data_IF_795984201867
#
_entry.id   IF_795984201867
#
_cell.length_a   1.000
_cell.length_b   1.000
_cell.length_c   1.000
_cell.angle_alpha   90.00
_cell.angle_beta   90.00
_cell.angle_gamma   90.00
#
_symmetry.space_group_name_H-M   'P 1'
#
loop_
_entity.id
_entity.type
_entity.pdbx_description
1 polymer ?
#
# COMPACT_ATOMS: atom_id res chain seq x y z
N UNK A 1 -24.10 -4.17 -48.07
CA UNK A 1 -23.34 -2.62 -48.30
C UNK A 1 -23.37 -2.50 -46.62
N UNK A 2 -22.25 -3.03 -45.66
CA UNK A 2 -22.09 -2.41 -44.45
C UNK A 2 -21.19 -1.03 -44.32
N UNK A 3 -22.04 0.15 -44.75
CA UNK A 3 -20.91 1.47 -44.69
C UNK A 3 -20.20 1.72 -43.29
N UNK A 4 -19.32 1.15 -42.72
CA UNK A 4 -18.67 1.26 -41.74
C UNK A 4 -18.45 2.87 -42.06
N UNK A 5 -18.70 3.56 -41.36
CA UNK A 5 -18.64 4.51 -40.88
C UNK A 5 -17.39 5.15 -40.21
N UNK A 6 -16.38 5.97 -40.92
CA UNK A 6 -15.13 5.98 -40.31
C UNK A 6 -15.17 6.67 -39.06
N UNK A 7 -16.34 7.38 -38.61
CA UNK A 7 -17.06 8.33 -37.85
C UNK A 7 -17.61 7.62 -36.67
N UNK A 8 -17.86 6.46 -36.71
CA UNK A 8 -18.60 5.38 -35.90
C UNK A 8 -17.45 4.63 -35.09
N UNK A 9 -16.51 4.05 -35.55
CA UNK A 9 -15.50 3.24 -35.54
C UNK A 9 -14.44 4.45 -34.60
N UNK A 10 -14.19 5.68 -35.34
CA UNK A 10 -13.56 7.02 -34.13
C UNK A 10 -14.16 6.99 -33.18
N UNK A 11 -15.48 7.04 -32.84
CA UNK A 11 -16.63 7.18 -31.41
C UNK A 11 -16.23 6.21 -30.53
N UNK A 12 -16.59 4.72 -30.77
CA UNK A 12 -15.89 3.58 -30.32
C UNK A 12 -14.75 3.21 -30.10
N UNK A 13 -13.74 3.99 -30.30
CA UNK A 13 -12.50 3.76 -29.87
C UNK A 13 -11.90 4.90 -28.90
N UNK A 14 -12.53 6.29 -29.28
CA UNK A 14 -12.83 7.36 -28.28
C UNK A 14 -13.36 6.98 -26.54
N UNK A 15 -14.34 6.11 -26.56
CA UNK A 15 -14.81 5.50 -25.79
C UNK A 15 -14.20 4.64 -24.85
N UNK A 16 -13.76 3.47 -25.37
CA UNK A 16 -13.02 2.32 -24.74
C UNK A 16 -11.77 3.40 -24.30
N UNK A 17 -10.97 4.09 -25.03
CA UNK A 17 -9.57 4.62 -23.83
C UNK A 17 -10.10 5.49 -23.18
N UNK A 18 -11.29 6.14 -23.39
CA UNK A 18 -12.09 6.98 -21.76
C UNK A 18 -11.89 6.02 -20.50
N UNK A 19 -12.69 5.14 -21.16
CA UNK A 19 -12.96 3.80 -20.27
C UNK A 19 -11.86 3.16 -19.13
N UNK A 20 -10.77 3.26 -20.20
CA UNK A 20 -9.35 2.79 -19.43
C UNK A 20 -9.15 3.37 -18.72
N UNK A 21 -8.58 4.69 -18.95
CA UNK A 21 -8.09 5.76 -18.35
C UNK A 21 -8.87 6.30 -16.76
N UNK A 22 -9.98 5.62 -16.55
CA UNK A 22 -10.83 5.89 -15.22
C UNK A 22 -10.45 4.90 -14.35
N UNK A 23 -9.76 3.55 -14.83
CA UNK A 23 -9.38 2.63 -14.12
C UNK A 23 -8.64 2.83 -13.23
N UNK A 24 -7.99 3.59 -13.39
CA UNK A 24 -5.94 4.04 -12.58
C UNK A 24 -5.81 4.79 -11.49
N UNK A 25 -7.57 5.56 -11.28
CA UNK A 25 -7.38 6.46 -10.04
C UNK A 25 -8.24 6.00 -8.98
N UNK A 26 -7.34 5.16 -7.94
CA UNK A 26 -7.60 4.75 -6.58
C UNK A 26 -7.66 5.74 -6.20
N UNK A 27 -8.51 6.51 -5.80
CA UNK A 27 -8.34 8.18 -4.79
C UNK A 27 -7.94 7.88 -3.01
N UNK A 28 -7.91 6.48 -2.92
CA UNK A 28 -7.19 6.03 -1.57
C UNK A 28 -6.28 4.93 -1.54
N UNK A 29 -5.13 4.76 -2.38
CA UNK A 29 -3.94 4.83 -2.22
C UNK A 29 -3.07 6.00 -1.37
N UNK A 30 -2.57 5.71 -0.23
CA UNK A 30 -1.85 6.23 0.37
C UNK A 30 -0.52 6.52 0.07
N UNK A 31 0.60 7.19 0.14
CA UNK A 31 1.78 7.35 -0.79
C UNK A 31 2.08 5.93 -0.28
N UNK A 32 3.16 5.46 -1.33
CA UNK A 32 3.66 3.59 -1.53
C UNK A 32 4.53 3.33 -0.30
N UNK A 33 4.76 4.73 0.17
CA UNK A 33 5.66 4.71 1.96
C UNK A 33 5.58 5.71 3.02
N UNK A 34 5.49 5.54 3.86
CA UNK A 34 5.34 5.91 5.24
C UNK A 34 5.75 7.22 4.93
N UNK A 35 5.57 8.46 5.48
CA UNK A 35 5.89 9.78 5.13
C UNK A 35 6.01 10.46 7.13
N UNK A 36 5.27 9.72 7.75
CA UNK A 36 5.26 9.92 9.02
C UNK A 36 5.27 8.45 10.22
N UNK A 37 5.44 8.70 10.80
CA UNK A 37 5.67 7.39 11.72
C UNK A 37 4.78 7.84 13.35
N UNK A 38 4.07 6.90 13.87
CA UNK A 38 2.71 6.54 15.27
C UNK A 38 3.73 6.14 15.92
N UNK A 39 3.65 6.82 17.04
CA UNK A 39 4.68 6.10 18.59
C UNK A 39 3.36 5.05 18.91
N UNK A 40 1.97 5.19 18.89
CA UNK A 40 1.00 4.89 19.30
C UNK A 40 1.35 3.16 19.08
N UNK A 41 0.75 2.21 20.60
CA UNK A 41 0.83 0.65 20.38
C UNK A 41 -0.39 0.19 19.27
N UNK A 42 -0.18 -0.54 18.31
CA UNK A 42 -1.26 -1.52 17.86
C UNK A 42 -2.02 -2.59 18.99
N UNK A 43 -3.11 -2.36 19.01
CA UNK A 43 -4.20 -2.92 20.10
C UNK A 43 -4.47 -4.60 19.33
N UNK A 44 -4.36 -3.93 17.94
CA UNK A 44 -4.81 -5.62 17.37
C UNK A 44 -3.86 -6.62 16.82
N UNK A 45 -3.49 -7.77 16.79
CA UNK A 45 -3.15 -8.69 16.51
C UNK A 45 -2.68 -8.25 14.95
N UNK A 46 -0.98 -8.49 15.43
CA UNK A 46 0.13 -7.81 14.38
C UNK A 46 0.55 -9.40 13.21
N UNK A 47 0.28 -9.58 12.28
CA UNK A 47 0.82 -10.59 11.26
C UNK A 47 1.65 -10.47 11.07
N UNK A 48 2.40 -8.98 10.34
CA UNK A 48 3.60 -9.87 9.39
C UNK A 48 4.07 -7.87 9.88
N UNK A 49 5.33 -7.73 9.48
CA UNK A 49 6.13 -6.59 9.25
C UNK A 49 6.78 -6.05 8.26
N UNK A 50 7.32 -4.92 8.06
CA UNK A 50 8.29 -5.07 7.11
C UNK A 50 9.21 -3.74 7.23
N UNK A 51 10.64 -3.84 7.15
CA UNK A 51 10.86 -2.32 7.45
C UNK A 51 11.25 -1.66 5.88
N UNK A 52 10.64 -0.09 6.06
CA UNK A 52 10.99 1.08 5.41
C UNK A 52 12.08 1.74 5.76
N UNK A 53 13.38 1.91 4.35
CA UNK A 53 14.55 2.55 4.74
C UNK A 53 14.21 4.04 4.45
N UNK A 54 14.78 4.88 4.54
CA UNK A 54 14.92 6.26 4.32
C UNK A 54 15.35 6.87 2.95
N UNK A 55 13.90 7.04 2.49
CA UNK A 55 14.39 7.59 0.85
C UNK A 55 13.07 8.77 0.73
N UNK A 56 13.68 10.10 0.79
CA UNK A 56 12.56 11.37 0.64
C UNK A 56 11.95 11.36 -0.23
N UNK A 57 10.78 11.37 0.02
CA UNK A 57 9.61 11.77 1.22
C UNK A 57 9.55 10.54 2.35
N UNK A 58 10.08 9.63 2.35
CA UNK A 58 9.81 8.50 2.84
C UNK A 58 10.54 8.53 3.89
N UNK A 59 10.17 8.27 5.52
CA UNK A 59 10.91 8.60 6.34
C UNK A 59 11.11 6.98 7.02
N UNK A 60 12.41 6.61 7.75
CA UNK A 60 12.62 5.40 8.58
C UNK A 60 11.42 4.89 8.97
N UNK A 61 11.09 3.86 8.91
CA UNK A 61 9.76 3.65 9.57
C UNK A 61 9.94 1.52 9.77
N UNK A 62 8.71 1.24 10.69
CA UNK A 62 8.59 -0.32 10.65
C UNK A 62 7.34 -0.60 10.18
N UNK A 63 6.40 -0.94 8.88
CA UNK A 63 4.95 -0.88 8.80
C UNK A 63 4.74 -2.63 9.14
N UNK A 64 4.01 -2.34 10.13
CA UNK A 64 3.20 -3.20 10.48
C UNK A 64 1.77 -3.71 9.93
N UNK A 65 1.78 -5.09 9.48
CA UNK A 65 -0.10 -5.29 9.29
C UNK A 65 -0.55 -5.94 10.44
N UNK A 66 -1.69 -5.46 10.35
CA UNK A 66 -2.85 -5.86 11.35
C UNK A 66 -4.11 -5.66 11.25
N UNK A 67 -4.82 -6.47 11.19
CA UNK A 67 -6.54 -6.67 10.43
C UNK A 67 -6.62 -6.27 8.68
N UNK A 68 -5.40 -6.37 8.30
CA UNK A 68 -5.37 -6.24 6.65
C UNK A 68 -4.87 -4.86 6.59
N UNK A 69 -5.00 -4.12 7.59
CA UNK A 69 -4.35 -2.84 7.45
C UNK A 69 -2.63 -2.32 7.96
N UNK A 70 -2.19 -1.41 6.99
CA UNK A 70 -0.93 -1.05 7.25
C UNK A 70 -0.68 0.08 8.05
N UNK A 71 0.26 -0.06 8.92
CA UNK A 71 0.78 1.02 10.25
C UNK A 71 1.84 1.15 10.46
N UNK A 72 2.50 2.52 10.15
CA UNK A 72 4.10 3.19 10.15
C UNK A 72 4.00 3.37 11.31
N UNK A 73 5.28 2.48 12.07
CA UNK A 73 5.55 2.72 13.16
C UNK A 73 6.90 3.32 13.47
N UNK A 74 7.22 3.80 14.77
CA UNK A 74 8.39 4.25 14.71
C UNK A 74 9.42 3.34 15.28
N UNK A 75 10.49 3.00 14.68
CA UNK A 75 11.35 2.00 14.92
C UNK A 75 12.60 1.64 16.39
N UNK A 76 12.13 3.20 16.56
CA UNK A 76 13.16 3.49 18.25
C UNK A 76 11.97 3.17 19.31
N UNK A 77 10.82 2.79 19.11
CA UNK A 77 9.70 2.43 20.30
C UNK A 77 10.29 1.10 21.03
N UNK A 78 9.87 0.82 22.41
CA UNK A 78 10.48 -0.22 22.67
C UNK A 78 9.26 -1.69 22.55
N UNK A 79 8.33 -1.37 22.04
CA UNK A 79 6.78 -2.41 21.61
C UNK A 79 7.12 -2.46 20.52
N UNK A 80 7.55 -1.57 19.61
CA UNK A 80 7.83 -1.75 18.18
C UNK A 80 9.07 -3.12 18.00
N UNK A 81 10.25 -2.76 18.56
CA UNK A 81 11.47 -4.19 18.67
C UNK A 81 11.10 -5.34 18.97
N UNK A 82 10.16 -5.14 20.49
CA UNK A 82 9.34 -6.58 21.32
C UNK A 82 8.72 -7.25 20.18
N UNK A 83 7.99 -6.48 19.19
CA UNK A 83 7.13 -7.41 18.17
C UNK A 83 7.77 -7.68 17.02
N UNK A 84 8.68 -7.28 16.17
CA UNK A 84 9.55 -7.91 15.40
C UNK A 84 10.03 -8.89 15.67
N UNK A 85 10.67 -9.09 17.58
CA UNK A 85 11.25 -10.04 17.93
C UNK A 85 10.02 -11.44 17.85
N UNK A 86 9.36 -10.96 18.43
CA UNK A 86 7.75 -11.84 18.37
C UNK A 86 7.65 -12.39 16.96
N UNK A 87 7.54 -11.70 15.90
CA UNK A 87 7.46 -12.14 14.86
C UNK A 87 8.52 -13.29 14.46
N UNK A 88 9.68 -13.10 14.60
CA UNK A 88 10.67 -13.37 14.12
C UNK A 88 11.07 -14.77 14.92
N UNK A 89 10.51 -14.68 15.94
CA UNK A 89 10.59 -16.08 16.46
C UNK A 89 9.51 -17.18 16.35
N UNK A 90 8.47 -16.40 15.67
CA UNK A 90 7.01 -17.55 15.40
C UNK A 90 7.55 -18.19 14.17
N UNK A 91 7.95 -17.14 13.20
CA UNK A 91 8.64 -17.19 11.74
C UNK A 91 9.81 -18.54 11.89
N UNK A 92 10.89 -18.60 12.65
CA UNK A 92 11.23 -19.67 12.62
C UNK A 92 10.66 -21.31 12.73
N UNK A 93 9.68 -20.76 13.52
CA UNK A 93 8.73 -22.13 13.75
C UNK A 93 8.13 -22.70 12.53
N UNK A 94 8.48 -22.55 11.18
CA UNK A 94 7.72 -23.49 10.46
C UNK A 94 8.80 -23.37 8.97
#
# INVERSE_FOLDING_TARGET
MHHFNNKTFQLALILIVCGLVLAASDPGKPSSCCKMTRRTKIRTPITAYAIQKEALPCVHAVIFTSNGLKYCSNPTMPWVKKAIEQLQSTQKTQ
#
